data_IF_257635848898
#
_entry.id   IF_257635848898
#
_cell.length_a   1.000
_cell.length_b   1.000
_cell.length_c   1.000
_cell.angle_alpha   90.00
_cell.angle_beta   90.00
_cell.angle_gamma   90.00
#
_symmetry.space_group_name_H-M   'P 1'
#
loop_
_entity.id
_entity.type
_entity.pdbx_description
1 polymer ?
#
# COMPACT_ATOMS: atom_id res chain seq x y z
N UNK A 1 62.78 1.34 7.99
CA UNK A 1 61.75 1.85 9.09
C UNK A 1 60.40 1.64 7.87
N UNK A 2 60.15 0.55 7.94
CA UNK A 2 58.84 0.11 6.92
C UNK A 2 57.35 0.75 7.93
N UNK A 3 56.52 1.45 7.18
CA UNK A 3 55.56 2.01 7.43
C UNK A 3 54.11 1.04 6.89
N UNK A 4 53.76 0.24 7.92
CA UNK A 4 52.26 -0.73 7.86
C UNK A 4 51.89 0.33 7.34
N UNK A 5 50.80 -0.22 6.25
CA UNK A 5 49.74 0.13 5.73
C UNK A 5 48.61 -0.24 6.42
N UNK A 6 47.91 0.73 7.25
CA UNK A 6 46.34 -0.09 8.06
C UNK A 6 45.66 0.29 7.01
N UNK A 7 45.22 -1.49 6.44
CA UNK A 7 43.98 -1.24 5.56
C UNK A 7 43.08 -1.23 6.65
N UNK A 8 42.54 0.34 6.15
CA UNK A 8 40.61 0.58 6.48
C UNK A 8 39.64 -0.43 6.57
N UNK A 9 39.20 -1.13 7.51
CA UNK A 9 38.55 -2.26 7.34
C UNK A 9 36.73 -1.64 6.95
N UNK A 10 36.76 -1.73 5.76
CA UNK A 10 35.36 -0.89 5.22
C UNK A 10 33.96 -2.17 5.34
N UNK A 11 33.42 -1.46 6.57
CA UNK A 11 32.19 -2.33 6.43
C UNK A 11 31.48 -1.75 5.96
N UNK A 12 31.31 -3.12 5.17
CA UNK A 12 29.83 -3.52 4.40
C UNK A 12 28.55 -2.84 5.59
N UNK A 13 27.84 -1.81 5.02
CA UNK A 13 26.59 -1.62 5.74
C UNK A 13 25.36 -2.62 4.82
N UNK A 14 24.82 -3.80 5.32
CA UNK A 14 23.75 -3.80 4.41
C UNK A 14 22.52 -3.30 4.56
N UNK A 15 21.80 -3.65 3.00
CA UNK A 15 20.75 -1.95 2.43
C UNK A 15 19.67 -2.29 3.29
N UNK A 16 19.43 -3.29 4.59
CA UNK A 16 18.21 -3.16 5.94
C UNK A 16 18.96 -2.09 6.64
N UNK A 17 20.03 -2.19 6.85
CA UNK A 17 20.19 -0.84 7.52
C UNK A 17 19.89 0.40 7.86
N UNK A 18 19.59 0.59 5.98
CA UNK A 18 18.77 1.78 6.02
C UNK A 18 17.37 1.99 5.84
N UNK A 19 16.69 1.01 5.83
CA UNK A 19 15.18 0.41 5.59
C UNK A 19 14.28 0.66 7.30
N UNK A 20 13.26 1.44 7.31
CA UNK A 20 12.96 1.68 8.67
C UNK A 20 11.52 1.16 8.37
N UNK A 21 11.80 -0.11 8.70
CA UNK A 21 10.51 -1.07 9.33
C UNK A 21 9.63 -1.11 11.01
N UNK A 22 10.03 0.03 11.68
CA UNK A 22 9.09 0.48 13.33
C UNK A 22 7.92 1.05 12.66
N UNK A 23 6.98 0.32 11.91
CA UNK A 23 5.85 0.52 11.34
C UNK A 23 4.70 0.69 12.73
N UNK A 24 3.87 1.59 13.48
CA UNK A 24 3.19 1.34 13.98
C UNK A 24 1.58 1.31 13.81
N UNK A 25 0.97 0.68 14.65
CA UNK A 25 -0.41 0.28 14.13
C UNK A 25 -1.16 1.52 14.72
N UNK A 26 -2.06 2.42 13.45
CA UNK A 26 -2.37 3.66 13.71
C UNK A 26 -3.76 3.34 12.97
N UNK A 27 -4.98 4.17 13.72
CA UNK A 27 -6.95 4.07 13.69
C UNK A 27 -6.57 5.12 12.76
N UNK A 28 -7.72 5.12 11.92
CA UNK A 28 -7.91 5.86 10.89
C UNK A 28 -9.86 5.51 11.09
N UNK A 29 -10.56 7.00 11.07
CA UNK A 29 -11.70 7.40 11.13
C UNK A 29 -12.29 8.46 10.01
N UNK A 30 -13.09 7.36 8.98
CA UNK A 30 -13.48 8.38 8.13
C UNK A 30 -15.44 7.75 7.83
N UNK A 31 -15.84 9.22 8.33
CA UNK A 31 -17.64 8.66 8.67
C UNK A 31 -17.66 7.75 9.70
N UNK A 32 -18.07 7.11 9.25
CA UNK A 32 -18.74 5.52 10.48
C UNK A 32 -17.57 4.81 10.42
N UNK A 33 -16.79 4.51 9.10
CA UNK A 33 -15.27 3.47 8.78
C UNK A 33 -14.02 3.86 9.76
N UNK A 34 -13.61 2.80 10.74
CA UNK A 34 -12.50 2.79 11.61
C UNK A 34 -11.71 1.88 10.38
N UNK A 35 -10.65 2.52 10.66
CA UNK A 35 -9.64 1.35 9.90
C UNK A 35 -8.47 1.62 10.44
N UNK A 36 -7.65 0.16 10.68
CA UNK A 36 -6.50 0.22 11.55
C UNK A 36 -5.62 -0.16 10.38
N UNK A 37 -4.34 0.14 10.59
CA UNK A 37 -3.12 -0.21 9.63
C UNK A 37 -1.50 0.34 10.28
N UNK A 38 -0.90 -0.39 9.74
CA UNK A 38 0.72 -0.24 9.84
C UNK A 38 0.84 1.07 9.27
N UNK A 39 1.85 1.75 9.79
CA UNK A 39 2.53 2.77 8.45
C UNK A 39 3.38 3.48 9.51
N UNK A 40 4.24 4.31 9.21
CA UNK A 40 5.24 5.16 9.39
C UNK A 40 4.49 6.53 10.11
N UNK A 41 5.07 7.36 10.76
CA UNK A 41 4.53 8.36 11.49
C UNK A 41 5.23 9.71 10.88
N UNK A 42 6.53 9.20 10.35
CA UNK A 42 7.51 10.28 10.08
C UNK A 42 8.57 9.53 8.25
N UNK A 43 8.97 10.64 7.68
CA UNK A 43 9.19 9.76 6.17
C UNK A 43 11.13 9.63 6.52
N UNK A 44 10.94 8.57 6.27
CA UNK A 44 12.72 8.12 5.84
C UNK A 44 13.34 9.26 4.53
N UNK A 45 14.08 9.82 4.62
CA UNK A 45 15.12 10.54 3.89
C UNK A 45 15.28 10.02 2.29
N UNK A 46 14.99 8.37 2.33
CA UNK A 46 14.90 7.93 1.21
C UNK A 46 13.79 8.26 0.07
N UNK A 47 13.73 8.73 -1.14
CA UNK A 47 12.69 9.46 -2.04
C UNK A 47 11.84 8.41 -2.15
N UNK A 48 12.29 6.72 -2.60
CA UNK A 48 11.31 5.80 -3.02
C UNK A 48 9.87 4.98 -1.94
N UNK A 49 10.56 5.30 -0.72
CA UNK A 49 10.23 4.81 0.53
C UNK A 49 8.96 5.54 1.06
N UNK A 50 8.53 6.74 0.64
CA UNK A 50 7.36 7.65 0.59
C UNK A 50 5.99 6.97 1.46
N UNK A 51 6.05 5.84 0.54
CA UNK A 51 4.62 4.89 0.66
C UNK A 51 4.65 4.34 1.79
N UNK A 52 5.41 3.88 2.83
CA UNK A 52 5.58 3.75 4.19
C UNK A 52 4.29 4.91 4.76
N UNK A 53 4.42 5.77 4.20
CA UNK A 53 3.00 6.61 5.29
C UNK A 53 1.92 6.87 4.80
N UNK A 54 0.86 7.44 5.70
CA UNK A 54 -0.26 8.12 4.97
C UNK A 54 -0.57 9.47 4.76
N UNK A 55 -0.34 9.72 3.37
CA UNK A 55 -0.32 10.86 2.82
C UNK A 55 -1.73 11.88 3.01
N UNK A 56 -1.61 13.23 2.81
CA UNK A 56 -2.88 13.93 3.01
C UNK A 56 -3.63 13.56 2.14
N UNK A 57 -3.68 13.78 0.54
CA UNK A 57 -4.43 13.49 -0.51
C UNK A 57 -5.03 12.37 0.26
N UNK A 58 -4.39 10.83 0.47
CA UNK A 58 -5.33 9.82 0.86
C UNK A 58 -6.69 9.90 1.76
N UNK A 59 -6.54 10.54 2.87
CA UNK A 59 -7.14 11.09 4.18
C UNK A 59 -8.08 11.75 3.17
N UNK A 60 -8.07 12.72 2.51
CA UNK A 60 -9.06 13.41 1.74
C UNK A 60 -10.12 12.62 1.12
N UNK A 61 -9.61 11.75 0.20
CA UNK A 61 -9.89 10.78 -0.58
C UNK A 61 -10.82 10.12 0.20
N UNK A 62 -10.84 9.93 0.93
CA UNK A 62 -11.02 8.81 2.41
C UNK A 62 -12.36 9.27 2.88
N UNK A 63 -12.24 10.77 2.97
CA UNK A 63 -13.20 11.37 3.48
C UNK A 63 -14.56 11.52 2.55
N UNK A 64 -14.06 11.82 0.95
CA UNK A 64 -14.92 12.01 0.46
C UNK A 64 -15.17 10.53 -0.05
N UNK A 65 -14.73 9.58 -0.21
CA UNK A 65 -15.53 8.10 -0.33
C UNK A 65 -16.07 7.84 0.75
N UNK A 66 -16.06 7.73 1.90
CA UNK A 66 -17.35 7.36 3.07
C UNK A 66 -18.38 8.31 3.35
N UNK A 67 -18.49 9.64 2.70
CA UNK A 67 -19.68 9.85 1.96
C UNK A 67 -20.45 9.39 0.92
N UNK A 68 -20.07 8.82 0.21
CA UNK A 68 -20.14 8.05 -1.13
C UNK A 68 -20.42 6.80 -1.66
N UNK A 69 -20.13 6.65 -0.18
CA UNK A 69 -20.15 4.55 -0.36
C UNK A 69 -21.10 3.71 -1.34
N UNK A 70 -22.43 4.24 -1.63
CA UNK A 70 -22.92 3.82 -2.76
C UNK A 70 -22.23 3.53 -4.48
N UNK A 71 -21.21 5.07 -4.76
CA UNK A 71 -20.44 4.73 -5.77
C UNK A 71 -19.71 3.05 -5.96
N UNK A 72 -19.09 2.88 -4.38
CA UNK A 72 -18.53 2.03 -4.26
C UNK A 72 -19.45 0.49 -4.48
N UNK A 73 -20.21 0.41 -4.21
CA UNK A 73 -21.12 -0.57 -3.85
C UNK A 73 -21.14 -1.88 -4.93
N UNK A 74 -20.65 -2.88 -4.54
CA UNK A 74 -20.19 -4.36 -5.77
C UNK A 74 -19.06 -3.59 -6.89
N UNK A 75 -18.55 -2.71 -6.79
CA UNK A 75 -17.41 -2.24 -8.09
C UNK A 75 -16.08 -3.35 -7.82
N UNK A 76 -15.59 -3.26 -8.92
CA UNK A 76 -13.93 -3.90 -8.87
C UNK A 76 -13.33 -2.62 -9.35
N UNK A 77 -12.22 -2.73 -7.88
CA UNK A 77 -11.48 -1.77 -8.27
C UNK A 77 -9.60 -1.33 -8.04
N UNK A 78 -8.96 -0.85 -8.93
CA UNK A 78 -7.38 -0.59 -8.55
C UNK A 78 -6.97 0.34 -8.10
N UNK A 79 -6.23 0.24 -7.34
CA UNK A 79 -5.40 1.24 -6.68
C UNK A 79 -4.02 1.74 -7.43
N UNK A 80 -3.71 2.49 -7.99
CA UNK A 80 -2.53 3.25 -8.04
C UNK A 80 -2.00 3.67 -6.97
N UNK A 81 -0.54 3.55 -6.89
CA UNK A 81 0.58 4.25 -5.91
C UNK A 81 -0.25 4.05 -4.53
N UNK A 82 -0.53 2.74 -4.35
CA UNK A 82 -1.01 2.42 -2.89
C UNK A 82 -0.50 3.05 -1.52
N UNK A 83 0.84 2.93 -1.63
CA UNK A 83 1.47 3.32 -0.66
C UNK A 83 1.30 2.06 1.00
N UNK A 84 0.69 2.27 2.07
CA UNK A 84 -0.04 1.87 2.81
C UNK A 84 -1.51 0.88 2.92
N UNK A 85 -2.21 1.36 1.64
CA UNK A 85 -3.26 0.24 1.51
C UNK A 85 -4.37 1.67 2.24
N UNK A 86 -4.25 2.82 2.94
CA UNK A 86 -5.63 3.06 3.32
C UNK A 86 -6.94 3.06 2.95
N UNK A 87 -6.71 3.93 1.12
CA UNK A 87 -7.82 4.04 0.40
C UNK A 87 -8.65 2.41 0.10
N UNK A 88 -7.55 1.55 -0.60
CA UNK A 88 -8.40 0.61 -1.19
C UNK A 88 -8.97 -0.41 0.33
N UNK A 89 -8.15 -0.19 1.54
CA UNK A 89 -8.55 -0.89 2.77
C UNK A 89 -9.97 -0.59 2.94
N UNK A 90 -10.11 0.97 2.95
CA UNK A 90 -11.54 1.68 3.07
C UNK A 90 -12.60 1.01 2.16
N UNK A 91 -12.25 0.74 0.55
CA UNK A 91 -12.73 0.32 -0.81
C UNK A 91 -13.41 -0.65 -0.26
N UNK A 92 -12.61 -1.37 0.10
CA UNK A 92 -12.91 -3.14 0.32
C UNK A 92 -13.36 -3.49 0.79
N UNK A 93 -14.61 -2.92 1.73
CA UNK A 93 -15.86 -2.57 2.65
C UNK A 93 -17.24 -2.79 1.96
N UNK A 94 -16.90 -2.40 0.97
CA UNK A 94 -18.37 -2.17 -0.29
C UNK A 94 -18.02 -2.75 -1.48
N UNK A 95 -16.66 -2.51 -2.23
CA UNK A 95 -16.50 -3.51 -3.10
C UNK A 95 -16.58 -4.75 -3.39
N UNK A 96 -16.47 -5.58 -4.78
CA UNK A 96 -16.45 -6.71 -4.66
C UNK A 96 -15.12 -7.30 -5.15
N UNK A 97 -14.33 -6.37 -5.47
CA UNK A 97 -13.10 -6.85 -6.03
C UNK A 97 -12.13 -5.50 -5.57
N UNK A 98 -11.00 -5.16 -5.02
CA UNK A 98 -9.66 -4.38 -4.98
C UNK A 98 -8.70 -5.17 -5.19
N UNK A 99 -7.74 -4.09 -6.00
CA UNK A 99 -6.64 -4.48 -6.08
C UNK A 99 -5.35 -3.66 -5.83
N UNK A 100 -4.67 -3.26 -4.74
CA UNK A 100 -3.45 -2.52 -4.71
C UNK A 100 -2.65 -2.90 -5.19
N UNK A 101 -1.69 -1.34 -5.57
CA UNK A 101 -0.46 -1.76 -6.28
C UNK A 101 0.24 -0.43 -6.00
N UNK A 102 1.88 -1.23 -6.17
CA UNK A 102 2.68 -0.24 -5.78
C UNK A 102 3.91 -0.73 -6.35
N UNK A 103 5.05 0.43 -6.76
CA UNK A 103 6.04 0.14 -7.36
C UNK A 103 7.36 -1.04 -6.56
N UNK A 104 7.34 -0.28 -5.14
CA UNK A 104 8.51 0.02 -4.37
C UNK A 104 8.22 -1.69 -3.48
N UNK A 105 8.99 -2.61 -3.57
CA UNK A 105 8.88 -4.31 -3.26
C UNK A 105 8.94 -3.55 -1.54
N UNK A 106 9.58 -2.72 -0.35
CA UNK A 106 9.04 -2.57 0.76
C UNK A 106 8.03 -2.16 0.91
N UNK A 107 7.30 -1.11 -0.23
CA UNK A 107 5.91 -0.76 -0.03
C UNK A 107 4.90 -2.01 -0.13
N UNK A 108 5.56 -2.55 -0.85
CA UNK A 108 4.23 -3.72 -1.34
C UNK A 108 4.56 -4.86 -0.20
N UNK A 109 5.63 -4.59 0.68
CA UNK A 109 5.67 -5.83 1.62
C UNK A 109 4.72 -5.21 2.80
N UNK A 110 4.96 -4.19 3.39
CA UNK A 110 3.68 -3.66 4.22
C UNK A 110 2.57 -3.46 3.84
N UNK A 111 1.73 -2.90 2.39
CA UNK A 111 1.05 -2.96 1.88
C UNK A 111 0.10 -4.47 2.06
N UNK A 112 1.10 -5.79 1.84
CA UNK A 112 0.38 -7.18 2.07
C UNK A 112 0.34 -7.09 3.62
N UNK A 113 0.93 -6.76 4.30
CA UNK A 113 0.86 -6.95 6.13
C UNK A 113 -0.25 -5.99 6.44
N UNK A 114 -0.58 -4.88 6.08
CA UNK A 114 -2.22 -4.01 6.12
C UNK A 114 -3.11 -5.10 5.34
N UNK A 115 -3.17 -5.60 4.60
CA UNK A 115 -4.31 -6.80 3.85
C UNK A 115 -4.65 -7.46 4.27
N UNK A 116 -3.61 -8.46 4.92
CA UNK A 116 -3.50 -9.14 6.21
C UNK A 116 -4.79 -8.92 7.17
N UNK A 117 -4.22 -8.05 7.74
CA UNK A 117 -5.35 -7.29 9.15
C UNK A 117 -6.73 -7.49 8.59
N UNK A 118 -6.76 -6.98 7.50
CA UNK A 118 -8.14 -6.87 7.55
C UNK A 118 -9.20 -8.08 6.67
N UNK A 119 -8.35 -9.06 5.98
CA UNK A 119 -8.35 -10.44 5.58
C UNK A 119 -8.56 -11.27 6.90
N UNK A 120 -9.43 -11.82 7.58
CA UNK A 120 -10.17 -12.75 8.49
C UNK A 120 -10.85 -13.47 7.73
N UNK A 121 -11.09 -15.36 8.27
CA UNK A 121 -12.16 -15.81 7.90
C UNK A 121 -13.06 -15.74 8.42
N UNK A 122 -13.54 -15.17 9.33
CA UNK A 122 -14.30 -15.15 10.95
C UNK A 122 -15.12 -14.17 10.58
N UNK A 123 -15.04 -13.06 9.55
CA UNK A 123 -15.55 -11.25 9.59
C UNK A 123 -16.60 -11.72 8.15
N UNK A 124 -18.01 -12.00 8.77
CA UNK A 124 -18.48 -11.44 8.04
C UNK A 124 -18.81 -10.50 6.85
N UNK A 125 -18.18 -9.37 7.20
CA UNK A 125 -17.74 -8.24 6.80
C UNK A 125 -16.36 -8.22 5.81
N UNK A 126 -15.70 -9.14 6.29
CA UNK A 126 -14.52 -9.48 4.85
C UNK A 126 -15.13 -9.41 3.69
N UNK A 127 -15.32 -8.50 2.44
CA UNK A 127 -15.28 -8.57 1.07
C UNK A 127 -14.37 -9.50 0.88
N UNK A 128 -15.03 -10.36 -0.15
CA UNK A 128 -14.50 -10.95 -0.80
C UNK A 128 -13.57 -10.00 -2.08
N UNK A 129 -12.22 -10.45 -2.12
CA UNK A 129 -11.60 -10.15 -3.24
C UNK A 129 -10.53 -8.74 -2.50
N UNK A 130 -9.82 -8.89 -1.92
CA UNK A 130 -8.17 -7.72 -1.15
C UNK A 130 -7.08 -8.49 -1.85
N UNK A 131 -6.22 -7.60 -2.81
CA UNK A 131 -5.33 -8.54 -3.54
C UNK A 131 -4.39 -7.21 -3.19
N UNK A 132 -2.58 -7.73 -3.38
CA UNK A 132 -1.89 -6.26 -3.61
C UNK A 132 -1.31 -7.22 -5.21
N UNK A 133 -0.68 -6.49 -5.62
CA UNK A 133 0.15 -6.28 -6.93
C UNK A 133 0.99 -5.43 -7.38
N UNK A 134 2.24 -5.83 -7.91
CA UNK A 134 3.62 -4.89 -7.98
C UNK A 134 3.09 -4.12 -9.48
N UNK A 135 3.31 -2.70 -9.16
CA UNK A 135 2.78 -2.05 -10.29
C UNK A 135 3.90 -0.66 -10.49
N UNK A 136 5.06 -0.95 -11.64
CA UNK A 136 5.94 0.08 -11.90
C UNK A 136 4.64 0.99 -13.18
N UNK A 137 4.94 1.81 -12.91
CA UNK A 137 3.76 2.55 -14.09
C UNK A 137 4.71 3.02 -15.54
N UNK A 138 4.03 2.32 -16.26
CA UNK A 138 4.22 2.14 -17.79
C UNK A 138 5.27 0.83 -17.98
N UNK A 139 5.08 0.24 -16.84
CA UNK A 139 5.54 -1.32 -17.26
C UNK A 139 4.40 -2.34 -18.15
N UNK A 140 4.87 -2.59 -19.36
CA UNK A 140 3.45 -3.32 -19.89
C UNK A 140 3.81 -4.58 -19.82
N UNK A 141 4.30 -5.01 -18.84
CA UNK A 141 4.65 -6.27 -19.03
C UNK A 141 3.56 -6.54 -17.44
N UNK A 142 3.85 -6.21 -16.07
CA UNK A 142 3.08 -5.65 -15.50
C UNK A 142 1.37 -5.01 -15.57
N UNK A 143 1.53 -4.78 -16.10
CA UNK A 143 0.03 -3.95 -16.73
C UNK A 143 -0.69 -5.28 -16.97
N UNK A 144 -0.08 -6.43 -18.28
CA UNK A 144 -0.59 -7.53 -18.81
C UNK A 144 -0.75 -8.48 -18.21
N UNK A 145 0.26 -8.60 -16.90
CA UNK A 145 0.09 -9.65 -15.82
C UNK A 145 -1.34 -9.24 -14.93
N UNK A 146 -1.50 -8.21 -14.69
CA UNK A 146 -3.21 -7.51 -13.50
C UNK A 146 -3.89 -7.87 -14.60
N UNK A 147 -4.41 -7.36 -15.74
CA UNK A 147 -5.40 -7.80 -16.87
C UNK A 147 -5.77 -9.09 -16.97
N UNK A 148 -4.28 -9.84 -17.04
CA UNK A 148 -5.14 -11.65 -17.09
C UNK A 148 -5.38 -11.68 -16.41
N UNK A 149 -4.55 -11.51 -15.06
CA UNK A 149 -5.36 -12.23 -13.71
C UNK A 149 -6.87 -11.50 -13.05
N UNK A 150 -7.16 -10.27 -13.75
CA UNK A 150 -8.69 -9.73 -13.90
C UNK A 150 -9.27 -9.55 -14.73
N UNK A 151 -9.55 -10.55 -15.73
CA UNK A 151 -10.23 -10.52 -16.93
C UNK A 151 -11.39 -9.69 -17.04
N UNK A 152 -12.09 -9.35 -16.34
CA UNK A 152 -13.22 -8.70 -15.60
C UNK A 152 -12.50 -7.31 -15.95
N UNK A 153 -11.63 -6.57 -15.53
CA UNK A 153 -11.32 -5.49 -15.35
C UNK A 153 -11.38 -4.97 -14.26
N UNK A 154 -11.64 -3.73 -14.31
CA UNK A 154 -12.21 -2.52 -12.61
C UNK A 154 -13.08 -1.57 -13.84
N UNK A 155 -14.11 -1.34 -12.60
CA UNK A 155 -15.30 -0.28 -12.95
C UNK A 155 -14.25 1.24 -12.09
N UNK A 156 -13.46 1.30 -11.16
CA UNK A 156 -12.86 2.30 -10.95
C UNK A 156 -11.42 1.98 -10.58
N UNK A 157 -10.62 3.04 -11.31
CA UNK A 157 -8.96 3.15 -10.84
C UNK A 157 -8.99 4.62 -9.96
N UNK A 158 -8.28 4.36 -8.76
CA UNK A 158 -8.18 5.35 -7.75
C UNK A 158 -6.22 5.91 -7.73
N UNK A 159 -6.26 7.31 -6.72
CA UNK A 159 -4.91 7.28 -6.68
C UNK A 159 -5.23 8.70 -5.96
N UNK A 160 -4.28 8.61 -4.53
CA UNK A 160 -4.11 9.41 -4.19
C UNK A 160 -2.57 10.12 -3.28
N UNK A 161 -2.00 11.28 -4.15
CA UNK A 161 -0.90 11.67 -3.36
C UNK A 161 0.12 10.22 -3.74
N UNK A 162 -0.65 9.60 -4.99
CA UNK A 162 0.81 8.55 -6.13
C UNK A 162 1.56 8.77 -6.65
#
# INVERSE_FOLDING_TARGET
MERKEEEEEIICLNESFFINDNYQLTEFTFGSQVIQLFCLHSASTDFDLTGQLVWPGAMLLNEYLSKNTEMLRGCSVIELGSGVGITGILCSRFCQNVVLTDHNDEVIKILKKNIELHVSPENPNSCAGLGAEKLEWGNSDQINQIIQEYPGGFDLVLGADI
#
